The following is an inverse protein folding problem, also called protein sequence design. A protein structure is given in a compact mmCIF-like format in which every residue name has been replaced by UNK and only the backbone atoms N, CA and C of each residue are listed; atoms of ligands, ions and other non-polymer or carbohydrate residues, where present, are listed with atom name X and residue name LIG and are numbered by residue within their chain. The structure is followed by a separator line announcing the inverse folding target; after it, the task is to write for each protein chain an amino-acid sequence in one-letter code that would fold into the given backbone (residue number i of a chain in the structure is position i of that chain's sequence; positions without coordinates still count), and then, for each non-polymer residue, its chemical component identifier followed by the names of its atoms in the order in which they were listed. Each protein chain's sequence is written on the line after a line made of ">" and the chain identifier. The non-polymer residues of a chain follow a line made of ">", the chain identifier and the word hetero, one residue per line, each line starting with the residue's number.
data_IF_702162193667
#
_entry.id   IF_702162193667
#
_cell.length_a   1.000
_cell.length_b   1.000
_cell.length_c   1.000
_cell.angle_alpha   90.00
_cell.angle_beta   90.00
_cell.angle_gamma   90.00
#
_symmetry.space_group_name_H-M   'P 1'
#
loop_
_entity.id
_entity.type
_entity.pdbx_description
1 polymer ?
#
# COMPACT_ATOMS: atom_id res chain seq x y z
N UNK A 1 4.41 63.26 35.63
CA UNK A 1 5.56 62.12 34.62
C UNK A 1 4.66 60.89 34.08
N UNK A 2 4.44 60.95 32.85
CA UNK A 2 3.52 59.60 32.34
C UNK A 2 4.40 58.79 31.05
N UNK A 3 4.64 57.74 32.01
CA UNK A 3 5.35 56.23 31.31
C UNK A 3 4.40 55.15 31.49
N UNK A 4 4.87 54.60 30.25
CA UNK A 4 3.84 53.26 29.85
C UNK A 4 3.12 53.25 28.90
N UNK A 5 3.43 53.63 27.06
CA UNK A 5 4.16 51.87 26.43
C UNK A 5 3.05 51.18 26.14
N UNK A 6 2.80 51.39 25.05
CA UNK A 6 1.81 50.39 24.21
C UNK A 6 2.68 48.85 24.11
N UNK A 7 1.77 48.07 23.58
CA UNK A 7 2.04 46.52 22.74
C UNK A 7 2.52 45.85 23.85
N UNK A 8 2.73 44.28 24.01
CA UNK A 8 1.94 43.43 22.57
C UNK A 8 1.28 42.34 22.48
N UNK A 9 0.08 42.19 22.03
CA UNK A 9 -0.74 40.83 22.14
C UNK A 9 0.23 40.34 21.27
N UNK A 10 0.48 38.97 21.50
CA UNK A 10 1.45 38.10 21.71
C UNK A 10 0.40 36.47 20.44
N UNK A 11 0.64 36.74 19.52
CA UNK A 11 -0.28 35.40 18.78
C UNK A 11 0.19 34.08 19.07
N UNK A 12 -0.04 33.52 19.67
CA UNK A 12 -0.57 32.66 19.63
C UNK A 12 -0.36 31.48 18.69
N UNK A 13 1.12 30.26 18.23
CA UNK A 13 1.15 29.72 17.17
C UNK A 13 0.32 28.98 16.72
N UNK A 14 -0.52 28.72 15.45
CA UNK A 14 -1.27 27.58 14.96
C UNK A 14 -0.87 26.59 15.32
N UNK A 15 -1.90 25.88 16.23
CA UNK A 15 -1.40 24.44 16.13
C UNK A 15 -0.91 23.62 14.96
N UNK A 16 0.04 22.56 14.67
CA UNK A 16 0.24 22.00 13.68
C UNK A 16 -0.70 21.25 14.01
N UNK A 17 -1.48 20.48 12.68
CA UNK A 17 -2.05 19.46 12.28
C UNK A 17 -1.43 18.03 12.14
N UNK A 18 -1.67 17.38 12.45
CA UNK A 18 -0.69 16.15 12.15
C UNK A 18 -0.68 15.61 10.44
N UNK A 19 0.27 15.63 10.11
CA UNK A 19 0.92 15.42 8.76
C UNK A 19 0.52 14.25 8.24
N UNK A 20 -0.01 12.95 9.47
CA UNK A 20 -0.10 11.63 9.05
C UNK A 20 -1.36 11.25 8.11
N UNK A 21 -2.36 12.01 7.80
CA UNK A 21 -3.42 12.00 6.79
C UNK A 21 -2.90 11.62 5.78
N UNK A 22 -2.30 12.43 4.89
CA UNK A 22 -1.47 12.42 3.28
C UNK A 22 -1.32 10.37 3.20
N UNK A 23 -0.78 9.87 3.71
CA UNK A 23 0.12 8.55 3.70
C UNK A 23 -1.09 7.34 3.80
N UNK A 24 -2.70 7.44 3.57
CA UNK A 24 -3.56 6.70 3.62
C UNK A 24 -4.15 6.12 2.17
N UNK A 25 -4.17 5.52 1.22
CA UNK A 25 -5.11 4.92 0.15
C UNK A 25 -5.73 3.86 0.28
N UNK A 26 -6.96 4.15 0.25
CA UNK A 26 -8.36 3.30 0.17
C UNK A 26 -8.42 2.38 -0.98
N UNK A 27 -8.55 1.18 -0.41
CA UNK A 27 -8.57 0.07 -1.65
C UNK A 27 -9.87 -0.56 -0.75
N UNK A 28 -10.22 -1.75 -1.49
CA UNK A 28 -11.81 -2.15 -1.29
C UNK A 28 -11.33 -3.16 -0.17
N UNK A 29 -11.65 -2.52 1.53
CA UNK A 29 -11.98 -3.28 2.02
C UNK A 29 -10.72 -3.60 3.39
N UNK A 30 -10.70 -2.92 3.92
CA UNK A 30 -9.80 -3.21 5.56
C UNK A 30 -8.17 -2.99 5.16
N UNK A 31 -7.70 -2.77 4.14
CA UNK A 31 -6.30 -2.69 4.01
C UNK A 31 -5.59 -1.04 3.42
N UNK A 32 -5.08 -0.66 5.11
CA UNK A 32 -4.75 0.75 4.44
C UNK A 32 -3.61 1.12 4.21
N UNK A 33 -3.03 1.38 2.86
CA UNK A 33 -1.61 1.81 2.54
C UNK A 33 -0.61 2.23 3.40
N UNK A 34 0.39 2.71 3.81
CA UNK A 34 1.11 3.40 3.92
C UNK A 34 2.84 3.29 3.93
N UNK A 35 3.54 4.96 3.33
CA UNK A 35 4.64 4.84 2.80
C UNK A 35 5.42 4.34 4.36
N UNK A 36 6.63 3.46 3.62
CA UNK A 36 7.10 2.88 5.06
C UNK A 36 8.51 2.19 4.03
N UNK A 37 9.48 2.73 4.76
CA UNK A 37 10.51 1.44 4.45
C UNK A 37 10.43 0.40 5.28
N UNK A 38 10.97 -1.03 4.52
CA UNK A 38 10.43 -2.39 4.77
C UNK A 38 11.78 -3.08 6.29
N UNK A 39 12.75 -2.46 5.97
CA UNK A 39 13.88 -2.63 6.90
C UNK A 39 13.76 -1.86 8.42
N UNK A 40 12.95 -0.90 8.06
CA UNK A 40 12.85 -0.06 9.69
C UNK A 40 11.65 -0.53 10.51
N UNK A 41 10.91 -1.36 9.56
CA UNK A 41 9.82 -2.08 10.19
C UNK A 41 10.10 -3.21 10.78
N UNK A 42 10.81 -4.13 9.91
CA UNK A 42 11.57 -5.29 10.40
C UNK A 42 12.75 -5.00 11.66
N UNK A 43 13.36 -4.14 11.59
CA UNK A 43 14.29 -3.97 13.21
C UNK A 43 13.45 -3.25 14.05
N UNK A 44 12.48 -2.69 13.71
CA UNK A 44 11.53 -1.69 15.26
C UNK A 44 10.59 -2.99 15.48
N UNK A 45 10.01 -3.76 14.66
CA UNK A 45 8.75 -4.67 14.89
C UNK A 45 7.41 -4.28 15.54
N UNK A 46 7.62 -4.78 16.88
CA UNK A 46 6.00 -4.04 17.36
C UNK A 46 6.50 -2.58 18.25
N UNK A 47 7.53 -2.24 18.33
CA UNK A 47 7.86 -0.99 18.32
C UNK A 47 7.75 0.43 17.42
N UNK A 48 7.96 -0.17 16.48
CA UNK A 48 7.63 0.78 14.86
C UNK A 48 6.40 2.49 15.72
N UNK A 49 6.35 3.17 15.05
CA UNK A 49 5.32 4.10 15.44
C UNK A 49 4.57 4.31 14.75
N UNK A 50 3.53 3.47 14.36
CA UNK A 50 2.68 2.63 13.43
C UNK A 50 1.52 4.05 13.14
N UNK A 51 0.85 4.60 12.20
CA UNK A 51 0.19 5.76 12.46
C UNK A 51 -1.17 5.29 12.44
N UNK A 52 -2.25 6.00 13.62
CA UNK A 52 -3.36 5.55 13.89
C UNK A 52 -4.27 5.93 13.09
N UNK A 53 -5.13 5.03 12.04
CA UNK A 53 -6.63 5.46 11.62
C UNK A 53 -7.18 6.82 12.23
N UNK A 54 -7.46 8.00 11.61
CA UNK A 54 -8.55 8.59 12.19
C UNK A 54 -9.82 8.43 12.21
N UNK A 55 -10.33 7.80 10.91
CA UNK A 55 -11.84 7.22 11.02
C UNK A 55 -11.47 5.31 10.37
N UNK A 56 -12.18 4.85 10.78
CA UNK A 56 -12.56 3.46 10.51
C UNK A 56 -13.41 3.80 8.92
N UNK A 57 -12.81 2.82 7.78
CA UNK A 57 -13.15 2.91 6.32
C UNK A 57 -14.21 2.21 5.97
N UNK A 58 -15.10 2.19 6.87
CA UNK A 58 -15.99 1.24 7.06
C UNK A 58 -17.72 1.92 7.17
N UNK A 59 -17.67 2.43 8.15
CA UNK A 59 -18.75 2.96 9.48
C UNK A 59 -18.15 4.73 9.59
N UNK A 60 -17.11 5.30 8.78
CA UNK A 60 -16.38 6.22 9.13
C UNK A 60 -16.19 6.92 10.77
N UNK A 61 -16.48 5.93 11.99
CA UNK A 61 -16.46 6.30 13.09
C UNK A 61 -14.97 6.64 13.76
N UNK A 62 -14.80 7.52 14.41
CA UNK A 62 -13.34 8.24 14.59
C UNK A 62 -12.91 7.12 16.12
N UNK A 63 -13.69 5.72 16.40
CA UNK A 63 -13.16 5.53 17.84
C UNK A 63 -11.91 3.83 17.31
N UNK A 64 -11.38 3.79 16.10
CA UNK A 64 -10.65 3.03 15.72
C UNK A 64 -9.51 2.76 16.49
N UNK A 65 -9.09 1.51 17.18
CA UNK A 65 -8.60 1.22 18.39
C UNK A 65 -7.40 0.12 17.93
N UNK A 66 -6.19 0.17 19.00
CA UNK A 66 -5.22 -0.76 18.54
C UNK A 66 -5.55 -2.01 18.64
N UNK A 67 -5.53 -3.40 17.27
CA UNK A 67 -6.09 -4.48 18.15
C UNK A 67 -5.28 -5.33 18.28
N UNK A 68 -3.77 -5.30 17.31
CA UNK A 68 -2.94 -6.38 17.42
C UNK A 68 -1.60 -6.35 16.24
N UNK A 69 -0.70 -7.40 16.07
CA UNK A 69 -0.58 -7.42 14.59
C UNK A 69 -0.89 -9.22 13.87
N UNK A 70 -0.41 -8.75 12.18
CA UNK A 70 -0.41 -9.95 11.53
C UNK A 70 0.66 -9.85 10.68
N UNK A 71 1.35 -11.56 10.76
CA UNK A 71 2.56 -11.21 10.16
C UNK A 71 2.54 -11.28 8.31
N UNK A 72 2.88 -10.82 7.93
CA UNK A 72 3.26 -10.73 6.39
C UNK A 72 4.42 -11.05 6.12
N UNK A 73 4.65 -11.87 4.70
CA UNK A 73 6.35 -11.91 4.07
C UNK A 73 6.33 -11.11 2.98
N UNK A 74 7.36 -10.76 3.19
CA UNK A 74 8.38 -9.84 1.96
C UNK A 74 9.29 -10.28 1.21
N UNK A 75 9.81 -10.42 0.20
CA UNK A 75 10.69 -10.83 -0.56
C UNK A 75 11.75 -9.85 0.33
N UNK A 76 12.44 -10.87 0.36
CA UNK A 76 14.52 -10.28 1.10
C UNK A 76 14.30 -10.51 2.61
N UNK A 77 13.26 -10.89 2.90
CA UNK A 77 13.21 -11.19 4.59
C UNK A 77 12.93 -12.98 4.93
N UNK A 78 13.71 -13.18 5.30
CA UNK A 78 13.67 -14.89 6.35
C UNK A 78 13.04 -14.88 6.65
N UNK A 79 12.27 -13.80 7.52
CA UNK A 79 11.27 -14.19 8.48
C UNK A 79 9.99 -12.93 8.01
N UNK A 80 8.85 -13.48 8.58
CA UNK A 80 7.68 -12.22 8.44
C UNK A 80 7.96 -11.14 9.04
N UNK A 81 7.19 -10.00 8.35
CA UNK A 81 7.39 -8.74 9.25
C UNK A 81 6.03 -8.48 10.14
N UNK A 82 6.15 -7.96 11.14
CA UNK A 82 4.40 -7.85 11.88
C UNK A 82 3.82 -6.33 11.28
N UNK A 83 2.67 -6.45 10.83
CA UNK A 83 1.82 -5.08 10.82
C UNK A 83 0.81 -5.32 11.12
N UNK A 84 0.75 -3.58 11.73
CA UNK A 84 -0.74 -3.37 13.05
C UNK A 84 -1.55 -3.70 12.17
N UNK A 85 -2.34 -4.19 13.22
CA UNK A 85 -3.66 -4.14 13.38
C UNK A 85 -4.56 -3.22 13.83
N UNK A 86 -5.67 -2.70 13.45
CA UNK A 86 -6.53 -1.57 14.29
C UNK A 86 -8.38 -2.67 14.34
N UNK A 87 -9.17 -2.07 15.07
CA UNK A 87 -10.26 -2.65 14.68
C UNK A 87 -11.30 -0.78 15.15
N UNK A 88 -12.12 -1.28 14.24
CA UNK A 88 -13.25 -0.76 14.79
C UNK A 88 -14.07 -1.10 15.64
N UNK A 89 -14.66 -0.69 17.10
CA UNK A 89 -15.59 -1.19 17.81
C UNK A 89 -16.78 -0.88 17.48
N UNK A 90 -17.10 0.26 16.81
CA UNK A 90 -18.75 -0.03 16.57
C UNK A 90 -19.30 -0.38 15.34
N UNK A 91 -18.05 -0.83 14.22
CA UNK A 91 -18.58 -1.65 12.96
C UNK A 91 -17.78 -3.15 13.12
N UNK A 92 -17.06 -3.10 13.88
CA UNK A 92 -16.01 -4.51 14.01
C UNK A 92 -14.96 -4.55 12.99
N UNK A 93 -14.73 -3.53 11.89
CA UNK A 93 -13.90 -3.47 10.99
C UNK A 93 -12.63 -4.01 11.62
N UNK A 94 -11.56 -4.54 11.07
CA UNK A 94 -10.53 -5.21 11.08
C UNK A 94 -9.60 -4.64 9.99
N UNK A 95 -8.84 -3.25 10.44
CA UNK A 95 -7.99 -2.50 9.62
C UNK A 95 -6.54 -2.97 9.26
N UNK A 96 -6.02 -3.53 8.37
CA UNK A 96 -4.51 -3.68 8.73
C UNK A 96 -4.05 -2.88 7.72
N UNK A 97 -2.34 -2.61 8.35
CA UNK A 97 -1.72 -1.50 7.46
C UNK A 97 -0.69 -1.88 7.08
N UNK A 98 -0.16 -1.97 5.69
CA UNK A 98 0.75 -2.21 4.66
C UNK A 98 1.36 -1.65 4.14
N UNK A 99 2.66 -1.62 3.83
CA UNK A 99 3.63 -0.79 3.24
C UNK A 99 3.04 -0.26 1.62
N UNK A 100 3.38 0.84 1.24
CA UNK A 100 2.69 1.13 -0.16
C UNK A 100 3.96 0.64 -1.05
N UNK A 101 3.19 0.82 -2.30
CA UNK A 101 3.91 0.18 -3.09
C UNK A 101 4.36 -1.73 -3.18
N UNK A 102 3.12 -2.13 -2.27
CA UNK A 102 2.70 -3.85 -2.76
C UNK A 102 1.35 -3.76 -2.90
N UNK A 103 1.05 -5.16 -3.43
CA UNK A 103 -0.64 -5.18 -3.56
C UNK A 103 -0.80 -5.75 -1.95
N UNK A 104 -1.84 -5.77 -1.88
CA UNK A 104 -2.78 -6.47 -0.24
C UNK A 104 -2.17 -7.97 -0.52
N UNK A 105 -2.29 -9.01 -1.71
CA UNK A 105 -1.85 -9.95 -0.97
C UNK A 105 -0.57 -10.93 -1.90
N UNK A 106 0.66 -9.35 -2.35
CA UNK A 106 1.91 -9.83 -2.87
C UNK A 106 2.66 -9.85 -2.27
N UNK A 107 3.63 -10.12 -1.83
CA UNK A 107 5.07 -10.37 -0.60
C UNK A 107 6.35 -9.46 -2.24
N UNK A 108 6.05 -9.44 -3.15
CA UNK A 108 6.83 -8.83 -4.27
C UNK A 108 6.46 -7.22 -4.15
N UNK A 109 7.56 -6.60 -4.13
CA UNK A 109 6.50 -5.01 -4.75
C UNK A 109 6.07 -5.36 -6.48
N UNK A 110 5.73 -3.81 -6.19
CA UNK A 110 4.64 -3.67 -7.28
C UNK A 110 5.21 -3.04 -8.93
N UNK A 111 6.38 -2.66 -8.55
CA UNK A 111 7.59 -2.24 -9.25
C UNK A 111 8.29 -3.77 -9.93
N UNK A 112 8.74 -4.65 -8.87
CA UNK A 112 9.38 -5.88 -9.67
C UNK A 112 8.08 -6.63 -10.29
N UNK A 113 7.43 -7.01 -9.70
CA UNK A 113 6.39 -7.23 -10.76
C UNK A 113 6.64 -6.79 -11.97
N UNK A 114 6.22 -5.46 -12.47
CA UNK A 114 6.15 -4.64 -13.46
C UNK A 114 7.30 -5.12 -14.34
N UNK A 115 8.55 -5.22 -13.65
CA UNK A 115 10.01 -4.77 -14.23
C UNK A 115 9.92 -6.44 -14.50
N UNK A 116 9.57 -7.84 -13.97
CA UNK A 116 9.62 -8.58 -14.29
C UNK A 116 8.85 -9.46 -15.49
N UNK A 117 7.64 -8.89 -16.01
CA UNK A 117 6.74 -8.61 -16.90
C UNK A 117 6.89 -7.51 -18.16
N UNK A 118 8.01 -6.60 -17.77
CA UNK A 118 9.07 -5.92 -18.89
C UNK A 118 9.77 -6.86 -19.48
N UNK A 119 10.85 -7.61 -18.55
CA UNK A 119 12.05 -8.35 -19.00
C UNK A 119 11.21 -9.43 -19.93
N UNK A 120 10.76 -9.70 -19.18
CA UNK A 120 9.42 -11.19 -20.39
C UNK A 120 8.99 -10.79 -21.51
N UNK A 121 8.51 -9.27 -21.81
CA UNK A 121 8.16 -9.05 -23.11
C UNK A 121 9.34 -8.45 -23.76
N UNK A 122 10.33 -7.94 -23.13
CA UNK A 122 11.58 -7.42 -24.09
C UNK A 122 11.80 -8.58 -24.59
N UNK A 123 12.90 -9.17 -23.50
CA UNK A 123 13.75 -10.18 -23.98
C UNK A 123 13.75 -11.98 -23.86
N UNK A 124 12.47 -12.32 -23.61
CA UNK A 124 11.88 -13.47 -23.37
C UNK A 124 12.12 -14.48 -22.70
N UNK A 125 12.99 -13.58 -21.91
CA UNK A 125 13.60 -14.17 -20.18
C UNK A 125 12.67 -13.77 -19.16
N UNK A 126 13.05 -14.46 -17.65
CA UNK A 126 12.75 -14.12 -16.67
C UNK A 126 13.58 -13.36 -16.21
N UNK A 127 13.39 -12.31 -15.24
CA UNK A 127 13.95 -11.69 -14.16
C UNK A 127 14.74 -12.86 -13.52
N UNK A 128 16.22 -12.36 -13.41
CA UNK A 128 16.67 -13.26 -12.37
C UNK A 128 16.82 -12.93 -10.84
N UNK A 129 16.81 -14.15 -9.81
CA UNK A 129 16.43 -13.73 -8.56
C UNK A 129 15.75 -13.67 -7.86
N UNK A 130 14.23 -14.10 -8.49
CA UNK A 130 13.22 -14.48 -8.65
C UNK A 130 12.51 -15.98 -9.01
N UNK A 131 11.45 -16.57 -8.27
CA UNK A 131 11.07 -17.75 -8.87
C UNK A 131 10.55 -17.57 -10.10
N UNK A 132 10.97 -18.30 -11.21
CA UNK A 132 10.05 -18.57 -12.38
C UNK A 132 8.89 -19.12 -12.35
N UNK A 133 7.99 -19.83 -11.59
CA UNK A 133 6.84 -19.76 -11.10
C UNK A 133 5.99 -19.07 -10.99
N UNK A 134 6.78 -17.86 -10.05
CA UNK A 134 6.16 -16.90 -9.64
C UNK A 134 5.88 -15.85 -10.67
N UNK A 135 6.70 -15.53 -11.19
CA UNK A 135 6.68 -14.78 -12.66
C UNK A 135 5.64 -14.74 -14.15
N UNK A 136 6.02 -16.27 -14.07
CA UNK A 136 5.27 -16.60 -14.93
C UNK A 136 3.84 -16.98 -14.63
N UNK A 137 3.05 -16.88 -12.87
CA UNK A 137 2.08 -17.07 -12.70
C UNK A 137 1.79 -15.39 -12.67
N UNK A 138 2.27 -14.39 -12.38
CA UNK A 138 2.00 -12.73 -12.90
C UNK A 138 1.75 -12.55 -13.88
N UNK A 139 2.34 -13.16 -15.43
CA UNK A 139 2.17 -12.90 -16.71
C UNK A 139 1.20 -13.36 -17.13
N UNK A 140 0.85 -14.88 -17.13
CA UNK A 140 -0.40 -15.28 -17.14
C UNK A 140 -1.57 -14.66 -16.98
N UNK A 141 -2.29 -14.62 -15.26
CA UNK A 141 -3.22 -13.34 -14.77
C UNK A 141 -3.23 -12.38 -15.90
N UNK A 142 -1.82 -11.52 -15.68
CA UNK A 142 -1.85 -10.33 -16.76
C UNK A 142 -2.48 -10.40 -18.07
N UNK A 143 -2.01 -11.76 -18.83
CA UNK A 143 -2.69 -11.45 -20.03
C UNK A 143 -4.38 -12.08 -19.79
N UNK A 144 -4.61 -12.99 -18.99
CA UNK A 144 -5.86 -13.01 -18.81
C UNK A 144 -6.76 -12.05 -18.30
N UNK A 145 -6.12 -10.96 -17.89
CA UNK A 145 -7.09 -9.72 -17.56
C UNK A 145 -7.29 -8.89 -18.80
N UNK A 146 -6.05 -8.57 -19.29
CA UNK A 146 -5.69 -7.70 -20.81
C UNK A 146 -6.77 -8.28 -21.61
N UNK A 147 -7.03 -9.20 -21.90
CA UNK A 147 -8.31 -10.03 -22.90
C UNK A 147 -9.89 -10.00 -22.20
N UNK A 148 -9.72 -10.11 -20.65
CA UNK A 148 -11.05 -9.86 -20.60
C UNK A 148 -11.68 -8.26 -20.30
N UNK A 149 -10.39 -7.25 -20.05
CA UNK A 149 -10.59 -5.89 -19.61
C UNK A 149 -10.64 -5.21 -20.72
N UNK A 150 -9.96 -5.14 -21.57
CA UNK A 150 -9.20 -4.34 -22.96
C UNK A 150 -9.91 -5.06 -23.89
N UNK A 151 -10.14 -6.09 -23.65
CA UNK A 151 -10.43 -6.74 -25.25
C UNK A 151 -9.90 -7.36 -26.22
N UNK A 152 -10.17 -8.01 -27.74
CA UNK A 152 -9.27 -8.63 -28.49
C UNK A 152 -8.91 -7.06 -29.11
N UNK A 153 -8.88 -5.94 -29.39
CA UNK A 153 -8.54 -4.61 -29.43
C UNK A 153 -7.39 -4.13 -29.17
N UNK A 154 -7.00 -4.39 -28.07
CA UNK A 154 -5.90 -3.92 -27.50
C UNK A 154 -4.55 -4.60 -28.02
N UNK A 155 -3.79 -4.07 -28.50
CA UNK A 155 -2.40 -3.74 -29.31
C UNK A 155 -1.42 -3.13 -28.95
N UNK A 156 -1.37 -2.22 -27.28
CA UNK A 156 0.10 -1.60 -26.96
C UNK A 156 0.47 -2.68 -26.04
N UNK A 157 0.35 -3.57 -26.22
CA UNK A 157 1.68 -5.04 -25.38
C UNK A 157 0.97 -4.77 -23.90
N UNK A 158 1.89 -6.20 -23.49
CA UNK A 158 1.35 -6.39 -22.06
C UNK A 158 1.77 -5.47 -21.16
N UNK A 159 2.84 -4.84 -21.18
CA UNK A 159 3.76 -4.17 -20.10
C UNK A 159 2.50 -2.87 -20.20
N UNK A 160 1.95 -2.12 -21.42
CA UNK A 160 1.05 -0.94 -21.44
C UNK A 160 -0.18 -1.50 -21.08
N UNK A 161 -0.68 -2.78 -20.86
CA UNK A 161 -1.82 -3.56 -20.34
C UNK A 161 -2.01 -3.21 -19.02
N UNK A 162 -0.42 -3.57 -18.21
CA UNK A 162 -0.65 -3.59 -16.80
C UNK A 162 -0.58 -2.49 -16.04
N UNK A 163 0.02 -1.28 -16.98
CA UNK A 163 0.16 0.14 -16.57
C UNK A 163 -1.26 0.57 -16.98
N UNK A 164 -1.98 0.13 -17.73
CA UNK A 164 -3.75 1.16 -17.97
C UNK A 164 -4.48 -0.01 -17.13
N UNK A 165 -4.41 -1.24 -16.58
CA UNK A 165 -4.90 -1.72 -15.55
C UNK A 165 -5.02 -1.17 -14.46
N UNK A 166 -3.64 -1.03 -13.37
CA UNK A 166 -2.93 -0.35 -12.70
C UNK A 166 -3.97 1.42 -12.68
N UNK A 167 -4.06 1.95 -13.73
CA UNK A 167 -4.67 2.99 -13.38
C UNK A 167 -5.83 3.18 -13.24
N UNK A 168 -6.89 2.04 -13.69
CA UNK A 168 -8.17 2.01 -13.50
C UNK A 168 -8.08 1.40 -12.00
N UNK A 169 -7.71 1.88 -11.03
CA UNK A 169 -7.64 1.28 -9.98
C UNK A 169 -7.32 -0.58 -9.69
N UNK A 170 -7.24 -1.51 -10.56
CA UNK A 170 -6.89 -3.03 -10.75
C UNK A 170 -5.92 -3.47 -10.31
N UNK A 171 -6.05 -4.37 -9.43
CA UNK A 171 -4.50 -5.56 -9.49
C UNK A 171 -4.06 -5.94 -10.51
N UNK A 172 -3.51 -5.92 -12.00
CA UNK A 172 -3.30 -6.34 -12.69
C UNK A 172 -2.86 -7.84 -12.90
N UNK A 173 -2.55 -8.51 -11.75
CA UNK A 173 -1.80 -9.81 -11.74
C UNK A 173 -2.43 -10.39 -11.14
N UNK A 174 -3.93 -9.77 -10.65
CA UNK A 174 -4.93 -11.28 -9.91
C UNK A 174 -5.63 -11.58 -10.72
N UNK A 175 -5.83 -13.11 -9.70
CA UNK A 175 -6.05 -14.54 -10.53
C UNK A 175 -7.47 -14.00 -10.66
N UNK A 176 -8.61 -13.60 -9.97
CA UNK A 176 -9.36 -13.49 -10.30
C UNK A 176 -9.73 -12.74 -11.21
N UNK A 177 -10.70 -12.67 -12.07
CA UNK A 177 -11.38 -11.63 -13.27
C UNK A 177 -12.76 -11.01 -12.77
#
# INVERSE_FOLDING_TARGET
>A
MRKGRQSVLADTPPFSEPTDQKLIRESDTMVLFFPVELKTLFVQGRNYPWPRPTVCPRCSSCTVWGHGFAEAIFDGYKQPLLLKLYRCPDCGCVIRLRPEGYFKRFQAPVETIRSSIACKSATNRWLPGISPNRQRHWFRALCKRIRAYLTDIWHQGVVAGFDYLLQLGQVPVRRTI
#
